data_IF_978299881239
#
_entry.id   IF_978299881239
#
_cell.length_a   1.000
_cell.length_b   1.000
_cell.length_c   1.000
_cell.angle_alpha   90.00
_cell.angle_beta   90.00
_cell.angle_gamma   90.00
#
_symmetry.space_group_name_H-M   'P 1'
#
loop_
_entity.id
_entity.type
_entity.pdbx_description
1 polymer ?
#
# COMPACT_ATOMS: atom_id res chain seq x y z
N UNK A 1 29.91 73.24 13.40
CA UNK A 1 29.16 72.91 12.16
C UNK A 1 29.79 70.78 11.72
N UNK A 2 30.54 71.00 12.83
CA UNK A 2 31.24 69.62 12.24
C UNK A 2 30.93 67.87 13.31
N UNK A 3 29.98 68.28 14.40
CA UNK A 3 29.32 67.21 15.08
C UNK A 3 28.57 66.92 14.69
N UNK A 4 27.54 67.23 13.67
CA UNK A 4 26.15 67.04 12.71
C UNK A 4 26.42 66.42 12.20
N UNK A 5 26.96 65.99 11.64
CA UNK A 5 26.96 64.82 10.19
C UNK A 5 27.55 63.73 10.71
N UNK A 6 27.85 63.20 12.10
CA UNK A 6 28.48 61.60 12.14
C UNK A 6 27.16 60.81 12.67
N UNK A 7 26.05 61.63 12.90
CA UNK A 7 25.27 60.81 13.80
C UNK A 7 23.81 60.23 12.57
N UNK A 8 24.37 60.74 11.58
CA UNK A 8 23.25 60.05 10.26
C UNK A 8 23.87 58.88 9.55
N UNK A 9 25.35 58.56 9.62
CA UNK A 9 25.53 57.49 8.63
C UNK A 9 26.11 56.24 9.67
N UNK A 10 25.72 56.69 10.90
CA UNK A 10 25.52 55.31 11.76
C UNK A 10 24.05 54.08 11.53
N UNK A 11 23.24 55.60 11.45
CA UNK A 11 21.65 55.18 11.59
C UNK A 11 21.22 54.81 10.38
N UNK A 12 22.10 54.48 9.14
CA UNK A 12 21.70 54.20 7.74
C UNK A 12 22.74 53.32 7.59
N UNK A 13 23.59 52.46 8.46
CA UNK A 13 24.35 51.23 8.18
C UNK A 13 23.64 50.26 8.76
N UNK A 14 23.02 50.58 9.85
CA UNK A 14 22.15 49.42 10.79
C UNK A 14 21.00 49.29 10.00
N UNK A 15 20.26 49.90 9.31
CA UNK A 15 19.12 49.78 8.91
C UNK A 15 19.62 48.45 7.64
N UNK A 16 20.16 48.52 7.06
CA UNK A 16 20.70 47.95 5.77
C UNK A 16 21.17 46.71 6.03
N UNK A 17 22.02 46.80 7.68
CA UNK A 17 22.15 45.48 7.79
C UNK A 17 21.17 44.64 8.35
N UNK A 18 19.82 45.10 9.06
CA UNK A 18 18.88 44.39 9.52
C UNK A 18 17.95 44.21 8.45
N UNK A 19 17.95 44.77 7.11
CA UNK A 19 17.21 44.72 6.07
C UNK A 19 17.75 43.33 5.22
N UNK A 20 18.94 43.32 5.27
CA UNK A 20 19.83 42.45 4.61
C UNK A 20 19.86 40.86 5.35
N UNK A 21 19.40 41.02 6.49
CA UNK A 21 19.67 39.47 7.37
C UNK A 21 18.35 38.79 7.00
N UNK A 22 16.82 40.13 7.38
CA UNK A 22 15.46 39.97 7.07
C UNK A 22 15.67 38.93 5.37
N UNK A 23 16.36 40.12 4.33
CA UNK A 23 16.00 38.84 3.02
C UNK A 23 16.30 37.66 2.96
N UNK A 24 17.76 37.36 3.41
CA UNK A 24 18.65 36.33 3.76
C UNK A 24 17.98 35.12 4.21
N UNK A 25 17.17 35.80 5.45
CA UNK A 25 16.34 34.62 5.84
C UNK A 25 15.19 34.03 5.41
N UNK A 26 14.55 35.29 4.82
CA UNK A 26 13.28 34.55 4.03
C UNK A 26 13.78 33.58 2.67
N UNK A 27 15.05 34.31 2.07
CA UNK A 27 15.07 33.23 1.34
C UNK A 27 15.27 31.69 1.29
N UNK A 28 15.84 31.52 2.40
CA UNK A 28 16.46 30.28 2.91
C UNK A 28 15.51 29.56 3.21
N UNK A 29 14.46 30.30 3.89
CA UNK A 29 13.02 29.58 4.31
C UNK A 29 12.23 29.70 3.34
N UNK A 30 12.22 30.01 1.68
CA UNK A 30 11.90 29.65 0.69
C UNK A 30 12.49 28.80 0.03
N UNK A 31 13.80 28.54 -0.31
CA UNK A 31 14.49 27.87 -0.54
C UNK A 31 14.75 26.25 0.26
N UNK A 32 13.88 26.33 1.36
CA UNK A 32 13.70 24.48 2.27
C UNK A 32 12.28 24.35 1.93
N UNK A 33 11.53 25.43 1.81
CA UNK A 33 10.27 25.15 1.43
C UNK A 33 10.08 24.42 0.13
N UNK A 34 10.69 24.59 -0.92
CA UNK A 34 10.80 23.87 -2.17
C UNK A 34 11.53 22.87 -2.31
N UNK A 35 12.54 22.07 -1.41
CA UNK A 35 13.19 21.04 -1.08
C UNK A 35 12.23 20.03 -0.84
N UNK A 36 11.47 20.28 0.69
CA UNK A 36 10.71 19.76 0.69
C UNK A 36 9.64 18.69 -0.54
N UNK A 37 9.08 19.86 -1.37
CA UNK A 37 8.50 19.48 -2.13
C UNK A 37 8.66 18.27 -3.58
N UNK A 38 10.00 18.72 -3.64
CA UNK A 38 10.82 17.91 -4.99
C UNK A 38 11.56 16.21 -4.18
N UNK A 39 11.37 16.40 -3.04
CA UNK A 39 11.31 15.09 -2.33
C UNK A 39 10.28 14.11 -2.22
N UNK A 40 9.18 14.39 -2.86
CA UNK A 40 7.90 13.74 -3.16
C UNK A 40 7.76 13.37 -4.68
N UNK A 41 8.25 13.83 -5.59
CA UNK A 41 8.07 13.42 -6.76
C UNK A 41 9.07 11.96 -7.37
N UNK A 42 8.87 11.22 -7.93
CA UNK A 42 9.73 10.54 -8.98
C UNK A 42 9.05 9.98 -10.08
N UNK A 43 9.91 10.02 -11.17
CA UNK A 43 9.53 9.74 -11.98
C UNK A 43 10.70 8.91 -13.38
N UNK A 44 10.06 8.02 -13.91
CA UNK A 44 10.56 6.85 -15.05
C UNK A 44 10.52 6.91 -16.15
N UNK A 45 10.72 6.86 -17.75
CA UNK A 45 10.49 6.30 -18.99
C UNK A 45 11.20 5.25 -19.26
N UNK A 46 10.60 4.06 -19.73
CA UNK A 46 11.62 3.15 -20.07
C UNK A 46 11.03 3.03 -21.53
N UNK A 47 12.04 2.54 -22.19
CA UNK A 47 11.65 1.92 -23.71
C UNK A 47 11.51 0.32 -23.66
N UNK A 48 10.35 0.20 -23.95
CA UNK A 48 9.75 -1.26 -23.46
C UNK A 48 10.28 -2.34 -24.86
N UNK A 49 10.88 -1.72 -25.37
CA UNK A 49 11.04 -2.71 -26.36
C UNK A 49 12.65 -3.00 -26.54
N UNK A 50 13.44 -2.33 -25.31
CA UNK A 50 14.99 -2.75 -25.67
C UNK A 50 15.52 -2.42 -23.81
N UNK A 51 14.79 -2.15 -23.26
CA UNK A 51 14.61 -1.38 -21.81
C UNK A 51 15.52 -0.59 -21.76
N UNK A 52 16.14 0.24 -22.18
CA UNK A 52 16.18 1.49 -22.07
C UNK A 52 15.84 2.29 -21.41
N UNK A 53 16.11 3.03 -20.41
CA UNK A 53 15.78 4.23 -19.56
C UNK A 53 16.07 5.49 -20.25
N UNK A 54 14.76 6.13 -21.09
CA UNK A 54 14.86 7.38 -21.88
C UNK A 54 15.08 8.50 -21.23
N UNK A 55 14.19 8.74 -19.63
CA UNK A 55 14.38 9.58 -18.47
C UNK A 55 14.14 8.82 -17.02
N UNK A 56 15.24 9.48 -15.88
CA UNK A 56 14.59 9.10 -14.86
C UNK A 56 15.13 10.80 -13.56
N UNK A 57 14.44 10.69 -12.70
CA UNK A 57 14.41 11.93 -12.00
C UNK A 57 13.78 10.96 -10.32
N UNK A 58 14.69 10.71 -9.25
CA UNK A 58 14.11 10.15 -8.48
C UNK A 58 13.56 8.60 -8.11
N UNK A 59 14.21 8.16 -9.39
CA UNK A 59 13.58 6.51 -9.87
C UNK A 59 13.47 5.46 -8.59
N UNK A 60 14.65 5.50 -8.48
CA UNK A 60 14.98 4.80 -7.22
C UNK A 60 14.39 4.65 -5.73
N UNK A 61 13.91 6.16 -5.26
CA UNK A 61 13.87 6.87 -4.18
C UNK A 61 12.12 5.78 -3.78
N UNK A 62 12.32 5.45 -2.33
CA UNK A 62 11.33 5.07 -2.24
C UNK A 62 9.96 5.47 -2.19
N UNK A 63 9.34 5.30 -2.28
CA UNK A 63 7.85 5.90 -2.71
C UNK A 63 6.66 5.19 -2.16
N UNK A 64 5.39 5.66 -1.66
CA UNK A 64 4.11 4.55 -1.53
C UNK A 64 3.30 4.64 -2.35
N UNK A 65 3.16 3.33 -2.88
CA UNK A 65 2.81 2.83 -4.02
C UNK A 65 1.51 3.33 -4.06
N UNK A 66 0.21 2.97 -3.07
CA UNK A 66 -1.12 3.73 -3.23
C UNK A 66 -1.94 2.09 -4.16
N UNK A 67 -2.83 2.67 -4.80
CA UNK A 67 -3.80 1.78 -5.51
C UNK A 67 -2.62 1.10 -6.76
N UNK A 68 -1.14 1.76 -6.94
CA UNK A 68 -0.20 0.93 -8.21
C UNK A 68 -0.21 -0.24 -7.68
N UNK A 69 -0.26 -0.64 -6.01
CA UNK A 69 -0.11 -2.02 -5.25
C UNK A 69 -0.80 -3.16 -6.22
N UNK A 70 -2.35 -2.77 -6.51
CA UNK A 70 -3.32 -3.74 -7.81
C UNK A 70 -2.50 -4.22 -8.92
N UNK A 71 -1.64 -3.52 -9.24
CA UNK A 71 -0.99 -4.43 -10.71
C UNK A 71 0.11 -5.29 -10.04
N UNK A 72 0.44 -5.10 -9.10
CA UNK A 72 0.89 -6.94 -8.67
C UNK A 72 -0.34 -7.98 -7.99
N UNK A 73 -1.19 -7.56 -7.44
CA UNK A 73 -2.80 -8.20 -7.31
C UNK A 73 -2.77 -9.10 -8.34
N UNK A 74 -3.21 -8.18 -9.61
CA UNK A 74 -3.34 -8.58 -11.10
C UNK A 74 -2.18 -9.56 -11.52
N UNK A 75 -1.05 -8.98 -11.49
CA UNK A 75 -0.04 -9.80 -12.11
C UNK A 75 -0.24 -11.31 -11.82
N UNK A 76 -0.37 -11.57 -10.10
CA UNK A 76 -0.75 -12.97 -9.62
C UNK A 76 -1.94 -13.53 -9.95
N UNK A 77 -2.80 -12.86 -10.22
CA UNK A 77 -4.19 -13.40 -10.71
C UNK A 77 -4.28 -13.33 -12.22
N UNK A 78 -3.34 -13.05 -12.87
CA UNK A 78 -3.12 -13.22 -13.96
C UNK A 78 -2.47 -14.61 -14.34
N UNK A 79 -1.33 -14.76 -13.51
CA UNK A 79 -0.34 -16.09 -13.13
C UNK A 79 -1.37 -17.07 -12.94
N UNK A 80 -2.16 -17.00 -12.12
CA UNK A 80 -3.08 -18.14 -11.76
C UNK A 80 -4.04 -18.72 -12.78
N UNK A 81 -4.37 -17.70 -13.69
CA UNK A 81 -5.26 -17.86 -14.67
C UNK A 81 -4.38 -18.39 -15.94
N UNK A 82 -3.12 -17.67 -16.04
CA UNK A 82 -1.98 -18.80 -17.52
C UNK A 82 -2.30 -20.22 -16.56
N UNK A 83 -2.00 -20.24 -15.22
CA UNK A 83 -1.44 -21.82 -15.03
C UNK A 83 -2.59 -22.41 -14.57
N UNK A 84 -4.11 -22.09 -14.57
CA UNK A 84 -5.79 -22.77 -14.85
C UNK A 84 -6.11 -23.36 -13.44
N UNK A 85 -5.50 -22.53 -12.08
CA UNK A 85 -5.46 -22.45 -10.94
C UNK A 85 -6.36 -22.17 -10.57
N UNK A 86 -7.41 -20.51 -11.63
CA UNK A 86 -8.67 -20.21 -11.25
C UNK A 86 -8.93 -20.11 -12.98
N UNK A 87 -10.08 -19.96 -13.12
CA UNK A 87 -10.76 -19.35 -14.21
C UNK A 87 -11.84 -18.01 -13.92
N UNK A 88 -11.80 -17.55 -15.17
CA UNK A 88 -12.64 -16.04 -15.38
C UNK A 88 -14.16 -16.30 -14.31
N UNK A 89 -14.53 -17.43 -14.77
CA UNK A 89 -16.12 -17.50 -14.03
C UNK A 89 -15.96 -18.24 -12.48
N UNK A 90 -14.25 -18.20 -11.93
CA UNK A 90 -13.95 -19.33 -10.69
C UNK A 90 -14.89 -17.99 -9.84
N UNK A 91 -15.41 -18.09 -8.56
CA UNK A 91 -16.35 -17.54 -7.92
C UNK A 91 -15.27 -16.55 -6.66
N UNK A 92 -15.21 -15.75 -6.46
CA UNK A 92 -14.61 -15.14 -5.50
C UNK A 92 -15.54 -14.81 -4.14
N UNK A 93 -15.30 -15.03 -3.69
CA UNK A 93 -16.13 -14.84 -1.64
C UNK A 93 -15.81 -13.58 -1.37
N UNK A 94 -16.43 -13.04 -0.91
CA UNK A 94 -16.05 -11.40 -0.26
C UNK A 94 -16.09 -12.15 1.51
N UNK A 95 -15.09 -12.21 2.13
CA UNK A 95 -15.74 -12.17 3.76
C UNK A 95 -15.56 -11.29 4.41
N UNK A 96 -15.78 -11.15 5.53
CA UNK A 96 -16.07 -9.94 6.23
C UNK A 96 -14.89 -8.65 6.15
N UNK A 97 -13.68 -9.29 6.28
CA UNK A 97 -12.46 -8.50 5.46
C UNK A 97 -12.93 -7.80 4.38
N UNK A 98 -12.87 -8.60 3.92
CA UNK A 98 -12.46 -7.80 2.03
C UNK A 98 -13.90 -6.75 2.38
N UNK A 99 -15.06 -7.40 2.58
CA UNK A 99 -16.37 -6.86 2.32
C UNK A 99 -16.32 -5.23 3.50
N UNK A 100 -14.99 -5.12 4.46
CA UNK A 100 -15.18 -4.03 5.34
C UNK A 100 -13.95 -2.95 4.66
N UNK A 101 -13.27 -3.38 3.67
CA UNK A 101 -12.24 -2.78 2.99
C UNK A 101 -12.79 -0.62 2.77
N UNK A 102 -12.14 0.38 3.13
CA UNK A 102 -12.45 1.58 2.43
C UNK A 102 -12.57 1.66 1.62
N UNK A 103 -13.17 2.74 1.01
CA UNK A 103 -13.48 3.14 -0.21
C UNK A 103 -12.41 3.26 -0.88
N UNK A 104 -11.90 3.57 -2.56
CA UNK A 104 -12.79 2.63 -2.90
C UNK A 104 -13.20 1.61 -3.52
N UNK A 105 -14.25 0.90 -3.77
CA UNK A 105 -14.58 -0.60 -3.40
C UNK A 105 -15.62 -0.63 -4.53
N UNK A 106 -16.43 -2.28 -4.89
CA UNK A 106 -17.23 -2.61 -5.42
C UNK A 106 -18.42 -2.39 -4.94
N UNK A 107 -18.29 -2.82 -3.14
CA UNK A 107 -19.38 -2.86 -2.95
C UNK A 107 -20.36 -4.19 -2.64
N UNK A 108 -19.55 -5.32 -2.91
CA UNK A 108 -19.84 -6.96 -2.28
C UNK A 108 -20.35 -7.20 -0.76
N UNK A 109 -20.86 -7.55 -0.92
CA UNK A 109 -21.83 -7.70 0.67
C UNK A 109 -20.63 -8.76 1.03
N UNK A 110 -20.65 -8.87 2.60
CA UNK A 110 -19.84 -10.12 3.33
C UNK A 110 -21.02 -11.38 2.96
N UNK A 111 -20.24 -12.36 2.53
CA UNK A 111 -20.94 -13.65 2.08
C UNK A 111 -20.52 -13.87 0.42
N UNK A 112 -21.45 -12.61 -0.21
CA UNK A 112 -21.50 -12.99 -1.72
C UNK A 112 -20.53 -12.96 -2.18
N UNK A 113 -20.30 -13.26 -3.63
CA UNK A 113 -19.25 -13.50 -4.42
C UNK A 113 -19.40 -12.73 -5.71
N UNK A 114 -18.49 -12.99 -6.26
CA UNK A 114 -18.59 -12.00 -7.80
C UNK A 114 -17.83 -13.27 -8.71
N UNK A 115 -17.50 -13.31 -9.89
CA UNK A 115 -16.33 -14.05 -11.30
C UNK A 115 -14.95 -13.43 -10.44
N UNK A 116 -13.79 -13.77 -10.81
CA UNK A 116 -12.77 -13.16 -10.88
C UNK A 116 -12.63 -11.98 -11.95
N UNK A 117 -13.54 -12.79 -13.37
CA UNK A 117 -13.32 -10.88 -14.24
C UNK A 117 -14.00 -9.96 -13.67
N UNK A 118 -15.07 -10.13 -13.37
CA UNK A 118 -15.73 -8.66 -12.42
C UNK A 118 -14.75 -8.18 -11.74
N UNK A 119 -13.95 -8.74 -11.07
CA UNK A 119 -13.18 -8.18 -9.61
C UNK A 119 -12.07 -8.10 -10.72
N UNK A 120 -11.28 -8.41 -11.43
CA UNK A 120 -10.66 -8.13 -11.54
C UNK A 120 -10.48 -6.64 -12.61
N UNK A 121 -12.08 -5.76 -13.77
CA UNK A 121 -12.80 -5.06 -13.91
C UNK A 121 -12.91 -4.01 -12.86
N UNK A 122 -13.58 -4.69 -12.06
CA UNK A 122 -13.57 -3.46 -10.88
C UNK A 122 -12.41 -2.77 -10.42
N UNK A 123 -11.98 -3.93 -10.30
CA UNK A 123 -9.65 -3.41 -9.72
C UNK A 123 -9.28 -2.02 -10.91
N UNK A 124 -9.44 -2.58 -11.75
CA UNK A 124 -8.49 -2.14 -13.27
C UNK A 124 -9.95 -0.26 -13.24
N UNK A 125 -11.01 0.02 -13.16
CA UNK A 125 -11.62 0.76 -13.85
C UNK A 125 -11.64 1.81 -12.20
N UNK A 126 -12.36 0.97 -11.55
CA UNK A 126 -12.93 1.53 -9.96
C UNK A 126 -11.86 1.75 -8.77
N UNK A 127 -10.74 0.54 -9.26
CA UNK A 127 -9.69 0.58 -8.16
C UNK A 127 -10.63 -0.02 -7.03
N UNK A 128 -11.19 -1.26 -7.07
CA UNK A 128 -11.37 -1.77 -5.95
C UNK A 128 -10.53 -2.29 -4.65
N UNK A 129 -10.83 -1.87 -3.74
CA UNK A 129 -10.16 -2.35 -2.58
C UNK A 129 -10.43 -3.64 -1.90
N UNK A 130 -12.01 -3.89 -1.84
CA UNK A 130 -12.64 -5.00 -1.47
C UNK A 130 -12.29 -6.00 -2.54
N UNK A 131 -12.38 -5.84 -4.03
CA UNK A 131 -12.02 -6.91 -4.68
C UNK A 131 -10.82 -7.88 -4.77
N UNK A 132 -9.96 -6.51 -4.29
CA UNK A 132 -8.27 -6.73 -4.26
C UNK A 132 -8.14 -7.57 -2.88
N UNK A 133 -8.57 -7.65 -2.20
CA UNK A 133 -8.60 -8.24 -0.76
C UNK A 133 -9.36 -9.49 -0.53
N UNK A 134 -10.75 -9.41 -1.44
CA UNK A 134 -11.30 -11.04 -1.58
C UNK A 134 -10.24 -11.86 -2.74
N UNK A 135 -9.14 -10.99 -3.71
CA UNK A 135 -8.64 -12.31 -4.50
C UNK A 135 -7.47 -12.63 -4.16
N UNK A 136 -6.99 -11.59 -3.11
CA UNK A 136 -5.59 -11.91 -2.49
C UNK A 136 -5.86 -12.94 -1.29
N UNK A 137 -7.52 -12.97 -0.66
CA UNK A 137 -7.46 -14.09 0.51
C UNK A 137 -8.14 -15.31 -0.33
N UNK A 138 -8.83 -15.61 -1.77
CA UNK A 138 -8.68 -16.63 -2.49
C UNK A 138 -7.56 -17.24 -3.15
N UNK A 139 -6.41 -16.40 -3.45
CA UNK A 139 -5.23 -17.11 -4.28
C UNK A 139 -3.97 -17.30 -3.08
N UNK A 140 -4.18 -16.69 -1.46
CA UNK A 140 -3.13 -16.76 -0.82
C UNK A 140 -3.49 -17.29 0.52
N UNK A 141 -5.13 -17.52 0.41
CA UNK A 141 -5.35 -18.10 2.05
C UNK A 141 -6.03 -17.19 2.73
N UNK A 142 -5.14 -15.73 2.90
CA UNK A 142 -5.01 -14.74 3.38
C UNK A 142 -4.71 -13.38 3.12
N UNK A 143 -4.60 -12.44 3.34
CA UNK A 143 -4.60 -11.21 2.42
C UNK A 143 -2.91 -10.87 3.37
N UNK A 144 -2.35 -11.72 4.30
CA UNK A 144 -1.21 -11.07 4.71
C UNK A 144 -0.31 -12.12 4.14
N UNK A 145 -0.78 -13.41 4.08
CA UNK A 145 -0.19 -14.62 2.84
C UNK A 145 0.11 -14.37 1.49
N UNK A 146 -0.57 -13.57 1.16
CA UNK A 146 -0.53 -13.13 -0.34
C UNK A 146 -0.11 -11.47 -0.55
N UNK A 147 0.18 -10.81 0.27
CA UNK A 147 1.54 -9.92 0.48
C UNK A 147 2.79 -10.80 0.49
N UNK A 148 2.81 -10.72 1.24
CA UNK A 148 3.93 -11.97 1.40
C UNK A 148 4.75 -12.82 -0.44
N UNK A 149 3.91 -13.31 -0.98
CA UNK A 149 3.39 -13.90 -2.34
C UNK A 149 3.72 -12.29 -2.88
N UNK A 150 2.83 -11.25 -2.87
CA UNK A 150 3.67 -10.21 -3.95
C UNK A 150 5.04 -9.94 -3.23
N UNK A 151 5.39 -9.76 -2.31
CA UNK A 151 6.84 -8.95 -1.80
C UNK A 151 7.73 -10.26 -2.88
N UNK A 152 7.88 -11.44 -2.85
CA UNK A 152 8.44 -12.49 -2.90
C UNK A 152 8.22 -12.60 -4.69
N UNK A 153 7.51 -12.43 -5.23
CA UNK A 153 7.06 -11.87 -7.05
C UNK A 153 7.67 -11.12 -7.62
N UNK A 154 7.65 -9.92 -6.61
CA UNK A 154 8.42 -8.63 -6.87
C UNK A 154 10.18 -8.65 -6.81
N UNK A 155 10.77 -9.47 -5.99
CA UNK A 155 12.05 -10.30 -6.15
C UNK A 155 12.21 -11.22 -7.11
N UNK A 156 11.54 -11.83 -7.23
CA UNK A 156 11.55 -12.42 -8.54
C UNK A 156 11.59 -11.73 -9.97
N UNK A 157 11.11 -10.53 -10.17
CA UNK A 157 11.14 -9.51 -11.21
C UNK A 157 12.22 -8.79 -11.19
N UNK A 158 13.01 -8.71 -10.25
CA UNK A 158 13.84 -7.66 -10.18
C UNK A 158 13.15 -6.35 -9.30
N UNK A 159 12.39 -6.61 -8.71
CA UNK A 159 11.68 -5.27 -8.16
C UNK A 159 12.65 -4.93 -7.09
N UNK A 160 14.04 -4.92 -6.64
CA UNK A 160 14.69 -5.04 -5.23
C UNK A 160 13.98 -3.80 -4.32
N UNK A 161 13.65 -3.04 -4.40
CA UNK A 161 12.97 -1.40 -4.12
C UNK A 161 11.54 -1.45 -2.90
N UNK A 162 10.81 -2.64 -3.60
CA UNK A 162 9.83 -2.72 -3.48
C UNK A 162 8.89 -4.11 -1.79
N UNK A 163 8.52 -3.41 -1.19
CA UNK A 163 7.47 -4.57 -0.22
C UNK A 163 6.47 -4.21 -0.45
N UNK A 164 5.36 -5.07 -0.40
CA UNK A 164 3.70 -5.18 -0.25
C UNK A 164 3.46 -5.74 1.40
N UNK A 165 2.62 -4.67 1.86
CA UNK A 165 2.14 -5.20 2.82
C UNK A 165 0.35 -5.66 2.99
N UNK A 166 -0.31 -5.24 1.60
CA UNK A 166 -1.57 -5.95 1.57
C UNK A 166 -1.98 -5.87 -0.02
N UNK A 167 -3.05 -6.24 -0.16
CA UNK A 167 -3.17 -6.45 -1.86
C UNK A 167 -3.65 -5.10 -2.57
N UNK A 168 -4.27 -4.29 -1.65
CA UNK A 168 -5.02 -3.40 -2.32
C UNK A 168 -4.57 -1.95 -2.12
N UNK A 169 -3.51 -1.96 -2.02
CA UNK A 169 -2.17 0.11 -1.78
C UNK A 169 -3.43 1.11 -0.42
N UNK A 170 -3.74 0.79 0.41
CA UNK A 170 -4.03 1.27 1.68
C UNK A 170 -2.85 1.46 2.06
N UNK A 171 -2.45 2.60 3.17
CA UNK A 171 -1.69 2.94 3.68
C UNK A 171 -1.15 1.95 4.56
N UNK A 172 -0.01 1.80 4.82
CA UNK A 172 1.24 0.59 5.34
C UNK A 172 2.66 1.37 5.40
N UNK A 173 2.95 2.16 6.68
CA UNK A 173 4.58 2.45 6.89
C UNK A 173 5.43 1.10 6.02
N UNK A 174 4.69 0.35 6.25
CA UNK A 174 6.21 -1.10 5.83
C UNK A 174 5.72 -1.37 4.22
N UNK A 175 4.98 -0.61 3.40
CA UNK A 175 4.70 -0.84 2.12
C UNK A 175 5.19 -0.05 1.14
N UNK A 176 6.10 0.05 0.46
CA UNK A 176 6.39 0.70 -0.65
C UNK A 176 7.08 -0.28 -1.60
N UNK A 177 7.45 1.37 -2.79
CA UNK A 177 8.08 1.14 -3.97
C UNK A 177 8.81 1.46 -4.28
N UNK A 178 9.57 1.56 -5.70
CA UNK A 178 10.06 2.79 -6.53
C UNK A 178 9.22 3.12 -7.79
N UNK A 179 9.43 4.11 -8.62
CA UNK A 179 9.30 4.51 -9.83
C UNK A 179 9.63 3.36 -10.27
N UNK A 180 11.34 3.15 -10.97
CA UNK A 180 11.68 1.80 -11.59
C UNK A 180 10.88 0.59 -11.39
N UNK A 181 11.34 0.34 -9.89
CA UNK A 181 10.28 -1.25 -9.88
C UNK A 181 8.92 -1.04 -10.30
N UNK A 182 7.64 -0.27 -10.48
CA UNK A 182 6.65 0.35 -11.10
C UNK A 182 6.97 -0.12 -12.38
N UNK A 183 7.87 0.74 -12.70
CA UNK A 183 8.00 0.44 -14.47
C UNK A 183 8.20 -1.00 -15.00
N UNK A 184 9.31 -1.66 -14.03
CA UNK A 184 9.37 -3.09 -14.47
C UNK A 184 8.54 -4.31 -14.74
N UNK A 185 7.45 -3.90 -12.97
CA UNK A 185 5.91 -4.81 -13.16
C UNK A 185 4.84 -4.31 -14.65
N UNK A 186 5.33 -2.87 -14.83
CA UNK A 186 4.26 -2.78 -16.15
C UNK A 186 4.80 -3.28 -17.35
N UNK A 187 5.94 -3.72 -17.22
CA UNK A 187 6.62 -4.51 -18.95
C UNK A 187 6.27 -5.53 -18.16
N UNK A 188 6.54 -6.47 -16.86
CA UNK A 188 6.28 -7.95 -16.62
C UNK A 188 4.66 -8.01 -17.36
N UNK A 189 4.28 -7.43 -16.61
CA UNK A 189 2.40 -7.79 -17.06
C UNK A 189 2.51 -7.53 -18.24
N UNK A 190 2.97 -7.13 -19.29
CA UNK A 190 2.40 -6.59 -21.32
C UNK A 190 3.44 -8.13 -21.42
N UNK A 191 4.54 -8.00 -21.60
CA UNK A 191 5.22 -9.43 -21.75
C UNK A 191 4.57 -10.93 -21.18
N UNK A 192 4.62 -11.08 -19.97
CA UNK A 192 3.89 -12.59 -19.07
C UNK A 192 2.80 -12.63 -19.47
N UNK A 193 1.79 -11.80 -20.02
CA UNK A 193 0.58 -12.00 -19.54
C UNK A 193 -0.95 -11.29 -20.68
N UNK A 194 0.17 -11.18 -22.13
CA UNK A 194 -0.48 -10.15 -23.13
C UNK A 194 -1.66 -10.57 -23.26
N UNK A 195 -2.35 -12.12 -23.02
CA UNK A 195 -3.79 -12.30 -23.20
C UNK A 195 -4.48 -11.52 -22.46
N UNK A 196 -4.07 -10.94 -21.10
CA UNK A 196 -4.75 -10.45 -20.06
C UNK A 196 -4.75 -9.29 -20.15
N UNK A 197 -3.78 -8.29 -20.92
CA UNK A 197 -3.05 -7.09 -20.63
C UNK A 197 -4.20 -6.34 -21.09
N UNK A 198 -5.31 -6.59 -22.05
CA UNK A 198 -6.32 -5.85 -23.08
C UNK A 198 -7.40 -5.13 -21.38
N UNK A 199 -7.36 -6.05 -20.32
CA UNK A 199 -8.13 -5.13 -19.33
C UNK A 199 -7.48 -3.31 -18.58
N UNK A 200 -6.30 -3.49 -18.99
CA UNK A 200 -5.74 -2.17 -18.19
C UNK A 200 -6.28 -0.85 -19.19
N UNK A 201 -6.75 -1.37 -20.69
CA UNK A 201 -7.43 -0.51 -21.56
C UNK A 201 -8.92 -0.15 -21.43
N UNK A 202 -9.83 -1.12 -20.40
CA UNK A 202 -11.18 -0.57 -20.23
C UNK A 202 -11.36 0.59 -19.32
N UNK A 203 -11.73 1.32 -20.14
CA UNK A 203 -12.68 2.67 -19.68
C UNK A 203 -13.94 3.02 -18.88
N UNK A 204 -14.31 1.74 -18.91
CA UNK A 204 -15.71 1.42 -18.24
C UNK A 204 -16.29 0.28 -18.03
N UNK A 205 -17.04 -0.59 -16.89
CA UNK A 205 -17.63 -1.76 -17.05
C UNK A 205 -18.69 -1.73 -16.33
N UNK A 206 -19.83 -2.49 -16.90
CA UNK A 206 -21.29 -2.74 -16.44
C UNK A 206 -21.09 -3.81 -15.53
N UNK A 207 -21.63 -3.70 -13.79
CA UNK A 207 -21.59 -3.74 -12.52
C UNK A 207 -23.04 -3.63 -12.51
N UNK A 208 -24.03 -5.24 -13.01
CA UNK A 208 -25.38 -5.21 -12.29
C UNK A 208 -25.74 -3.78 -13.25
N UNK A 209 -26.86 -2.96 -13.01
CA UNK A 209 -27.08 -1.87 -14.17
C UNK A 209 -26.41 -0.65 -14.30
N UNK A 210 -25.20 -0.40 -13.31
CA UNK A 210 -24.49 0.67 -13.10
C UNK A 210 -23.21 0.44 -14.21
N UNK A 211 -22.86 1.23 -14.52
CA UNK A 211 -21.85 1.67 -15.35
C UNK A 211 -20.66 2.77 -14.30
N UNK A 212 -19.61 1.94 -14.62
CA UNK A 212 -18.27 2.09 -13.42
C UNK A 212 -17.27 2.39 -14.24
N UNK A 213 -16.80 3.76 -14.13
CA UNK A 213 -15.99 4.72 -14.95
C UNK A 213 -14.29 4.48 -14.01
N UNK A 214 -13.58 4.37 -15.57
CA UNK A 214 -12.48 4.25 -15.04
C UNK A 214 -11.93 5.50 -14.50
N UNK A 215 -10.46 5.48 -13.60
CA UNK A 215 -9.73 6.72 -13.05
C UNK A 215 -8.89 7.05 -13.84
N UNK A 216 -8.58 6.61 -15.14
CA UNK A 216 -7.18 6.77 -15.84
C UNK A 216 -7.64 7.63 -17.06
N UNK A 217 -6.92 9.14 -17.06
CA UNK A 217 -7.92 9.87 -17.91
C UNK A 217 -7.36 9.91 -19.23
N UNK A 218 -6.27 9.26 -19.54
CA UNK A 218 -5.20 9.64 -20.95
C UNK A 218 -5.31 8.55 -21.67
N UNK A 219 -6.48 7.15 -21.33
CA UNK A 219 -7.17 6.42 -22.13
C UNK A 219 -8.20 6.74 -22.96
N UNK A 220 -7.94 6.81 -24.22
CA UNK A 220 -8.63 7.67 -25.13
C UNK A 220 -8.58 8.40 -25.72
N UNK A 221 -7.03 9.57 -24.67
CA UNK A 221 -7.06 11.26 -24.28
C UNK A 221 -5.59 11.38 -25.59
N UNK A 222 -4.61 10.17 -25.22
CA UNK A 222 -3.44 9.99 -25.62
C UNK A 222 -3.42 8.77 -26.87
N UNK A 223 -3.16 9.30 -28.17
CA UNK A 223 -3.16 8.07 -28.91
C UNK A 223 -1.60 7.08 -28.59
N UNK A 224 -2.67 5.44 -28.54
CA UNK A 224 -1.77 4.62 -28.32
C UNK A 224 -1.10 4.16 -26.74
N UNK A 225 -1.90 5.06 -25.54
CA UNK A 225 -1.87 4.65 -24.39
C UNK A 225 -2.77 3.55 -24.23
N UNK A 226 -2.44 2.61 -23.45
CA UNK A 226 -3.17 1.79 -23.17
C UNK A 226 -3.09 0.57 -22.17
N UNK A 227 -2.93 1.22 -20.89
CA UNK A 227 -2.56 1.05 -19.21
C UNK A 227 -2.22 1.82 -18.57
N UNK A 228 -1.49 1.86 -17.63
CA UNK A 228 -2.03 0.62 -16.58
C UNK A 228 -2.60 0.80 -15.22
N UNK A 229 -2.33 1.84 -14.56
CA UNK A 229 -2.90 1.93 -13.19
C UNK A 229 -2.67 3.61 -12.21
N UNK A 230 -3.61 4.56 -12.19
CA UNK A 230 -3.81 5.67 -11.29
C UNK A 230 -3.39 4.88 -10.07
N UNK A 231 -2.56 6.11 -8.61
CA UNK A 231 -3.40 5.70 -7.51
C UNK A 231 -3.09 6.74 -6.99
N UNK A 232 -4.02 7.11 -5.38
CA UNK A 232 -3.61 8.50 -4.61
C UNK A 232 -3.80 7.71 -3.14
N UNK A 233 -3.14 8.23 -2.33
CA UNK A 233 -3.09 8.57 -0.78
C UNK A 233 -2.83 10.00 -0.44
N UNK A 234 -3.31 10.41 0.77
CA UNK A 234 -2.50 11.47 1.33
C UNK A 234 -0.95 11.22 1.30
N UNK A 235 -0.65 10.25 1.61
CA UNK A 235 0.97 10.09 2.19
C UNK A 235 1.52 9.71 0.76
N UNK A 236 1.20 9.14 -0.43
CA UNK A 236 1.84 8.53 -1.85
C UNK A 236 2.10 10.34 -2.81
N UNK A 237 0.69 10.99 -2.98
CA UNK A 237 0.57 12.09 -3.50
C UNK A 237 -0.38 11.15 -4.26
N UNK A 238 -0.40 11.78 -5.55
CA UNK A 238 -1.09 11.03 -7.13
C UNK A 238 0.15 10.59 -7.85
N UNK A 239 -0.30 9.13 -7.97
CA UNK A 239 0.48 7.99 -8.73
C UNK A 239 -0.06 8.07 -10.23
N UNK A 240 0.62 7.48 -11.68
CA UNK A 240 0.16 6.82 -12.47
C UNK A 240 1.23 6.17 -13.05
N UNK A 241 1.18 4.90 -13.55
CA UNK A 241 1.62 4.08 -14.45
C UNK A 241 0.97 4.13 -15.44
N UNK A 242 1.74 4.48 -16.60
CA UNK A 242 1.12 4.35 -17.92
C UNK A 242 1.78 3.55 -19.01
N UNK A 243 1.28 2.82 -20.11
CA UNK A 243 2.28 2.39 -21.26
C UNK A 243 1.71 2.99 -22.38
N UNK A 244 2.63 2.92 -23.99
CA UNK A 244 2.09 3.56 -24.84
C UNK A 244 2.66 2.04 -25.82
N UNK A 245 1.79 1.86 -26.79
CA UNK A 245 2.10 1.08 -27.93
C UNK A 245 1.21 1.32 -28.95
N UNK A 246 2.53 2.43 -29.48
CA UNK A 246 2.26 2.76 -31.38
C UNK A 246 2.82 2.89 -32.11
N UNK A 247 2.86 2.84 -34.00
CA UNK A 247 3.88 2.62 -34.85
C UNK A 247 5.20 1.59 -34.44
N UNK A 248 5.19 0.55 -33.75
CA UNK A 248 5.98 -0.07 -33.27
C UNK A 248 6.89 0.21 -32.14
N UNK A 249 6.27 1.88 -31.83
CA UNK A 249 7.33 1.74 -30.30
C UNK A 249 6.35 1.27 -29.23
N UNK A 250 7.18 1.16 -28.03
CA UNK A 250 6.63 0.96 -26.89
C UNK A 250 7.12 1.07 -25.69
N UNK A 251 6.58 1.50 -24.65
CA UNK A 251 7.14 2.65 -23.51
C UNK A 251 6.35 2.35 -22.51
N UNK A 252 7.05 2.15 -21.11
CA UNK A 252 6.37 2.11 -19.84
C UNK A 252 6.81 3.72 -19.40
N UNK A 253 6.06 4.48 -18.82
CA UNK A 253 6.32 5.42 -17.96
C UNK A 253 5.66 5.44 -16.57
N UNK A 254 5.99 6.55 -15.28
CA UNK A 254 6.20 6.16 -14.40
C UNK A 254 6.25 7.79 -13.74
N UNK A 255 4.82 8.26 -12.86
CA UNK A 255 4.35 9.21 -12.14
C UNK A 255 4.56 9.14 -11.17
N UNK A 256 5.15 9.56 -9.65
CA UNK A 256 4.79 9.29 -8.51
C UNK A 256 4.96 10.60 -7.54
N UNK A 257 4.02 10.77 -6.95
CA UNK A 257 3.93 12.07 -5.90
C UNK A 257 3.30 13.42 -6.20
N UNK A 258 2.77 13.17 -7.55
CA UNK A 258 2.35 14.43 -7.85
C UNK A 258 1.37 15.41 -6.95
N UNK A 259 1.06 16.64 -7.23
CA UNK A 259 0.25 17.12 -5.84
C UNK A 259 -1.17 16.85 -6.17
N UNK A 260 -1.96 16.69 -7.47
CA UNK A 260 -2.99 16.88 -8.02
C UNK A 260 -3.73 15.56 -9.07
N UNK A 261 -4.89 15.14 -9.49
CA UNK A 261 -4.41 14.27 -10.31
C UNK A 261 -4.57 15.16 -12.11
N UNK A 262 -4.74 15.97 -12.05
CA UNK A 262 -4.20 17.15 -13.08
C UNK A 262 -2.88 17.29 -13.24
N UNK A 263 -1.87 17.40 -12.73
CA UNK A 263 -0.84 18.06 -12.67
C UNK A 263 -0.44 16.60 -13.21
N UNK A 264 0.02 15.35 -12.46
CA UNK A 264 0.33 13.79 -12.34
C UNK A 264 -0.29 13.36 -14.24
N UNK A 265 -1.18 13.73 -14.63
CA UNK A 265 -2.19 13.51 -16.18
C UNK A 265 -1.17 14.11 -17.18
N UNK A 266 -0.88 15.85 -16.40
CA UNK A 266 0.05 16.14 -17.54
C UNK A 266 1.75 16.60 -17.47
N UNK A 267 1.54 15.78 -16.20
CA UNK A 267 3.19 15.33 -16.51
C UNK A 267 3.53 13.94 -17.30
N UNK A 268 2.57 13.02 -16.77
CA UNK A 268 2.56 12.01 -17.64
C UNK A 268 2.55 12.37 -19.42
N UNK A 269 1.55 12.93 -19.80
CA UNK A 269 1.98 13.45 -21.04
C UNK A 269 2.65 14.27 -21.40
N UNK A 270 2.93 14.96 -21.03
CA UNK A 270 4.82 15.68 -21.41
C UNK A 270 5.56 14.73 -21.68
N UNK A 271 5.80 13.73 -20.40
CA UNK A 271 6.74 12.62 -20.63
C UNK A 271 6.56 11.82 -21.62
N UNK A 272 5.41 11.03 -22.16
CA UNK A 272 5.22 10.43 -23.19
C UNK A 272 4.92 11.27 -24.55
N UNK A 273 5.06 12.73 -24.57
CA UNK A 273 5.38 13.13 -26.11
C UNK A 273 6.62 13.53 -26.40
N UNK A 274 7.17 13.81 -25.19
CA UNK A 274 9.31 14.16 -25.19
C UNK A 274 10.06 12.85 -25.57
N UNK A 275 9.50 11.70 -24.87
CA UNK A 275 9.89 10.20 -24.87
C UNK A 275 9.38 9.46 -26.20
N UNK A 276 8.59 9.12 -26.69
CA UNK A 276 7.85 8.37 -27.36
C UNK A 276 8.99 8.06 -28.88
N UNK A 277 8.72 9.60 -29.26
CA UNK A 277 9.85 9.37 -30.66
C UNK A 277 11.09 8.82 -30.20
N UNK A 278 11.31 8.99 -29.46
CA UNK A 278 13.05 7.95 -28.89
C UNK A 278 13.64 6.80 -28.49
N UNK A 279 12.07 6.34 -28.09
CA UNK A 279 11.44 5.05 -28.30
C UNK A 279 11.97 4.22 -29.25
N UNK A 280 12.47 3.20 -29.49
CA UNK A 280 13.10 2.43 -30.52
C UNK A 280 11.68 1.52 -31.16
N UNK A 281 11.71 1.64 -32.20
CA UNK A 281 10.34 0.87 -33.18
C UNK A 281 10.99 -0.61 -33.21
N UNK A 282 12.02 -1.15 -33.11
CA UNK A 282 13.04 -2.52 -33.26
C UNK A 282 13.18 -3.09 -31.87
N UNK A 283 13.16 -4.03 -31.21
CA UNK A 283 13.82 -5.49 -29.90
C UNK A 283 12.60 -6.21 -29.99
N UNK A 284 12.88 -6.91 -29.52
CA UNK A 284 12.00 -8.26 -29.16
C UNK A 284 12.79 -9.35 -28.01
N UNK A 285 11.78 -9.67 -27.33
CA UNK A 285 13.00 -10.53 -26.29
C UNK A 285 12.03 -9.85 -24.59
N UNK A 286 12.23 -10.84 -23.80
CA UNK A 286 11.67 -10.55 -22.41
C UNK A 286 12.44 -9.95 -21.91
N UNK A 287 12.06 -8.59 -21.65
CA UNK A 287 12.79 -7.68 -20.96
C UNK A 287 12.93 -7.70 -19.51
N UNK A 288 12.23 -8.11 -18.79
CA UNK A 288 11.97 -9.18 -17.44
C UNK A 288 12.03 -10.60 -17.93
N UNK A 289 12.38 -11.27 -16.87
CA UNK A 289 12.47 -12.91 -16.73
C UNK A 289 11.05 -12.94 -16.34
N UNK A 290 10.70 -14.28 -16.68
CA UNK A 290 9.58 -15.05 -16.33
C UNK A 290 10.17 -16.20 -15.54
N UNK A 291 10.24 -15.61 -13.92
CA UNK A 291 10.50 -16.88 -13.12
C UNK A 291 9.55 -17.95 -13.70
N UNK A 292 10.25 -19.18 -14.45
CA UNK A 292 9.35 -20.55 -14.74
C UNK A 292 9.75 -21.30 -12.97
N UNK A 293 8.66 -22.04 -12.83
CA UNK A 293 7.81 -22.48 -12.27
C UNK A 293 8.18 -22.55 -10.41
N UNK A 294 8.96 -21.70 -10.08
CA UNK A 294 9.07 -21.39 -8.89
C UNK A 294 7.42 -21.26 -7.94
N UNK A 295 7.14 -22.45 -6.80
CA UNK A 295 6.00 -21.62 -6.26
C UNK A 295 6.27 -20.68 -5.28
N UNK A 296 5.16 -19.93 -4.63
CA UNK A 296 5.58 -18.63 -4.01
C UNK A 296 6.66 -19.33 -2.51
N UNK A 297 6.14 -20.00 -2.18
CA UNK A 297 6.67 -21.16 -1.00
C UNK A 297 9.03 -20.75 -1.90
N UNK A 298 8.83 -21.84 -3.12
CA UNK A 298 9.98 -21.81 -2.94
C UNK A 298 11.23 -19.78 -3.56
N UNK A 299 10.00 -19.24 -4.02
CA UNK A 299 10.76 -18.05 -3.93
C UNK A 299 10.93 -17.40 -2.60
N UNK A 300 10.15 -17.67 -1.90
CA UNK A 300 10.06 -17.21 -0.76
C UNK A 300 11.27 -17.85 0.26
N UNK A 301 11.77 -18.71 0.34
CA UNK A 301 12.71 -19.31 0.45
C UNK A 301 14.46 -19.53 -0.11
N UNK A 302 14.00 -18.98 -1.09
CA UNK A 302 15.77 -17.83 -1.81
C UNK A 302 15.51 -16.78 -1.25
N UNK A 303 15.07 -15.78 -1.32
CA UNK A 303 14.62 -14.55 -0.15
C UNK A 303 14.94 -14.67 1.09
N UNK A 304 14.46 -15.22 1.90
CA UNK A 304 14.69 -15.65 3.23
C UNK A 304 16.27 -16.37 3.50
N UNK A 305 16.87 -17.20 2.56
CA UNK A 305 18.12 -17.41 3.06
C UNK A 305 19.24 -16.76 2.89
N UNK A 306 20.16 -16.27 4.03
CA UNK A 306 21.36 -15.63 3.33
C UNK A 306 21.78 -15.72 2.42
N UNK A 307 22.45 -14.88 1.60
CA UNK A 307 23.38 -15.49 0.31
C UNK A 307 24.68 -14.56 1.38
N UNK A 308 24.86 -16.24 2.02
CA UNK A 308 26.47 -15.74 2.38
C UNK A 308 27.22 -16.77 1.14
N UNK A 309 28.14 -16.28 0.84
CA UNK A 309 29.16 -16.66 0.14
C UNK A 309 30.03 -17.44 1.14
N UNK A 310 29.48 -18.59 1.65
CA UNK A 310 30.59 -18.70 2.85
C UNK A 310 32.18 -19.52 1.84
N UNK A 311 33.07 -18.70 2.12
CA UNK A 311 34.21 -19.37 1.51
C UNK A 311 34.59 -20.46 1.73
N UNK A 312 34.49 -21.51 0.37
CA UNK A 312 34.84 -22.70 0.15
C UNK A 312 35.70 -23.38 0.86
N UNK A 313 36.22 -24.38 2.02
CA UNK A 313 37.50 -24.54 2.29
C UNK A 313 37.82 -25.31 1.47
N UNK A 314 39.44 -24.66 0.94
CA UNK A 314 40.37 -25.04 -0.18
C UNK A 314 41.03 -26.67 0.35
N UNK A 315 40.03 -27.31 1.35
CA UNK A 315 41.12 -28.32 2.18
C UNK A 315 40.17 -29.57 1.83
N UNK A 316 40.71 -30.75 0.75
CA UNK A 316 40.15 -31.99 0.65
C UNK A 316 41.01 -32.59 1.92
N UNK A 317 39.93 -33.02 2.55
CA UNK A 317 40.46 -33.94 3.58
C UNK A 317 41.15 -35.25 2.68
N UNK A 318 42.52 -35.59 3.21
CA UNK A 318 42.94 -37.02 2.24
C UNK A 318 42.15 -37.86 3.34
N UNK A 319 41.26 -39.23 2.54
CA UNK A 319 41.00 -39.90 2.95
C UNK A 319 42.04 -41.29 4.07
N UNK A 320 42.23 -40.93 5.54
CA UNK A 320 42.86 -41.47 6.15
C UNK A 320 42.36 -42.95 6.16
N UNK A 321 42.55 -44.01 5.76
CA UNK A 321 42.26 -45.47 5.71
C UNK A 321 41.85 -46.11 7.24
N UNK A 322 41.14 -45.66 7.79
CA UNK A 322 41.15 -46.55 9.26
C UNK A 322 40.69 -47.84 9.01
N UNK A 323 41.99 -48.80 9.41
CA UNK A 323 41.84 -50.11 9.81
C UNK A 323 40.34 -50.24 10.90
N UNK A 324 39.66 -51.07 10.28
CA UNK A 324 38.65 -51.50 11.15
C UNK A 324 39.23 -52.69 11.94
N UNK A 325 39.62 -53.23 13.06
CA UNK A 325 39.74 -54.05 13.79
C UNK A 325 38.07 -55.01 13.99
N UNK A 326 38.09 -55.79 13.94
CA UNK A 326 36.89 -56.66 14.07
C UNK A 326 36.63 -57.16 15.53
N UNK A 327 35.22 -56.28 16.51
CA UNK A 327 35.14 -56.83 17.52
C UNK A 327 33.68 -57.23 17.88
N UNK A 328 33.46 -58.47 18.11
CA UNK A 328 32.01 -59.21 17.79
C UNK A 328 30.99 -58.53 18.55
N UNK A 329 30.00 -58.09 18.69
CA UNK A 329 28.84 -57.14 18.85
C UNK A 329 28.48 -58.47 20.22
N UNK A 330 28.43 -57.45 21.65
CA UNK A 330 27.97 -58.42 22.50
C UNK A 330 26.31 -58.15 22.69
N UNK A 331 25.39 -59.43 22.56
CA UNK A 331 23.68 -59.04 22.48
C UNK A 331 23.61 -58.22 24.27
N UNK A 332 23.07 -56.98 24.01
CA UNK A 332 22.14 -56.18 24.42
C UNK A 332 20.76 -56.66 24.29
N UNK A 333 20.51 -57.68 25.67
CA UNK A 333 18.67 -58.21 25.46
C UNK A 333 18.06 -57.19 25.57
N UNK A 334 16.92 -56.82 24.81
CA UNK A 334 16.19 -55.53 24.77
C UNK A 334 14.98 -55.95 25.82
N UNK A 335 14.27 -54.87 26.91
CA UNK A 335 13.06 -54.91 27.76
C UNK A 335 11.76 -55.38 26.83
N UNK A 336 11.38 -56.18 27.85
CA UNK A 336 10.06 -56.99 27.57
C UNK A 336 8.98 -55.71 28.08
N UNK A 337 7.78 -55.73 26.51
CA UNK A 337 7.15 -54.76 26.69
C UNK A 337 5.99 -55.23 28.15
N UNK A 338 5.37 -53.92 28.97
CA UNK A 338 4.63 -54.08 29.90
C UNK A 338 3.13 -53.81 29.09
N UNK A 339 2.37 -54.85 29.72
CA UNK A 339 1.04 -55.05 29.18
C UNK A 339 0.05 -53.81 29.39
N UNK A 340 -0.74 -53.45 28.17
CA UNK A 340 -1.57 -51.94 28.07
C UNK A 340 -2.69 -52.15 29.39
N UNK A 341 -2.55 -51.17 29.97
CA UNK A 341 -3.78 -50.40 30.89
C UNK A 341 -4.68 -50.23 29.98
N UNK A 342 -5.58 -51.03 30.31
CA UNK A 342 -6.85 -50.73 29.85
C UNK A 342 -7.34 -49.05 30.16
N UNK A 343 -7.66 -48.12 29.57
CA UNK A 343 -7.62 -46.56 29.92
C UNK A 343 -9.46 -47.19 29.52
N UNK A 344 -10.40 -47.09 30.53
CA UNK A 344 -11.48 -46.36 30.51
C UNK A 344 -11.76 -45.57 29.97
N UNK A 345 -12.44 -45.27 28.42
CA UNK A 345 -13.23 -43.93 28.15
C UNK A 345 -14.08 -43.89 28.87
N UNK A 346 -14.44 -42.16 29.41
CA UNK A 346 -15.16 -42.06 29.89
C UNK A 346 -16.15 -41.03 28.93
N UNK A 347 -17.29 -41.68 28.25
CA UNK A 347 -18.25 -41.01 27.83
C UNK A 347 -18.29 -39.10 27.70
N UNK A 348 -17.95 -38.05 27.01
CA UNK A 348 -18.12 -36.70 26.92
C UNK A 348 -19.73 -36.90 27.57
N UNK A 349 -19.92 -35.98 28.84
CA UNK A 349 -21.22 -35.61 28.92
C UNK A 349 -21.51 -34.43 28.37
N UNK A 350 -22.83 -34.28 27.91
CA UNK A 350 -23.25 -33.17 27.15
C UNK A 350 -23.08 -32.32 27.75
N UNK A 351 -22.71 -31.01 27.33
CA UNK A 351 -23.06 -29.59 27.93
C UNK A 351 -24.17 -29.25 27.61
N UNK A 352 -25.27 -28.62 28.69
CA UNK A 352 -26.36 -28.42 28.11
C UNK A 352 -26.13 -26.70 27.28
N UNK A 353 -27.11 -26.85 26.07
CA UNK A 353 -26.71 -25.83 25.11
C UNK A 353 -26.93 -24.52 25.42
N UNK A 354 -27.36 -23.76 26.60
CA UNK A 354 -27.31 -22.94 27.02
C UNK A 354 -25.85 -22.36 27.78
N UNK A 355 -24.92 -22.94 27.90
CA UNK A 355 -23.15 -22.23 28.04
C UNK A 355 -22.61 -22.43 27.44
N UNK A 356 -23.02 -22.45 26.15
CA UNK A 356 -21.76 -22.24 25.04
C UNK A 356 -21.83 -21.08 24.00
N UNK A 357 -22.96 -20.19 24.82
CA UNK A 357 -23.04 -18.58 24.21
C UNK A 357 -22.87 -17.73 25.17
N UNK A 358 -21.75 -17.92 26.54
CA UNK A 358 -21.25 -17.27 27.44
C UNK A 358 -20.22 -15.84 26.40
N UNK A 359 -20.77 -14.69 26.55
CA UNK A 359 -19.90 -13.78 25.99
C UNK A 359 -18.34 -13.51 26.98
N UNK A 360 -17.68 -13.89 26.78
CA UNK A 360 -16.13 -13.25 27.48
C UNK A 360 -16.67 -12.72 28.40
N UNK A 361 -16.61 -12.19 29.67
CA UNK A 361 -16.25 -11.17 30.76
C UNK A 361 -15.51 -10.04 30.10
N UNK A 362 -15.72 -9.07 30.43
CA UNK A 362 -15.06 -7.60 29.92
C UNK A 362 -13.71 -8.10 31.26
N UNK A 363 -12.48 -8.05 30.52
CA UNK A 363 -11.22 -7.67 32.18
C UNK A 363 -11.58 -6.39 32.57
N UNK A 364 -11.60 -6.50 33.91
CA UNK A 364 -11.60 -5.37 34.88
C UNK A 364 -10.60 -4.33 33.89
N UNK A 365 -12.00 -3.26 33.82
CA UNK A 365 -11.80 -1.96 33.76
C UNK A 365 -11.66 -0.96 34.81
N UNK A 366 -11.12 -0.42 35.07
CA UNK A 366 -10.69 0.61 36.12
C UNK A 366 -12.24 1.49 36.40
N UNK A 367 -13.18 1.63 37.64
CA UNK A 367 -14.04 2.88 37.41
C UNK A 367 -14.00 3.79 37.28
N UNK A 368 -13.36 4.94 36.18
CA UNK A 368 -13.44 5.83 36.24
C UNK A 368 -14.20 6.22 34.67
N UNK A 369 -15.41 6.79 34.75
CA UNK A 369 -16.58 7.38 33.75
C UNK A 369 -16.83 6.42 32.85
N UNK A 370 -18.22 5.91 33.14
CA UNK A 370 -18.95 5.02 32.27
C UNK A 370 -20.08 6.26 31.58
N UNK A 371 -19.13 7.07 30.58
CA UNK A 371 -20.00 8.32 30.36
C UNK A 371 -20.65 7.12 28.74
N UNK A 372 -21.51 6.36 28.60
CA UNK A 372 -22.11 5.79 27.46
C UNK A 372 -21.13 6.60 26.23
N UNK A 373 -20.65 6.03 25.40
CA UNK A 373 -20.09 7.00 23.85
C UNK A 373 -21.23 7.00 23.35
N UNK A 374 -20.71 8.50 22.48
CA UNK A 374 -21.99 9.12 22.42
C UNK A 374 -22.47 8.53 21.04
N UNK A 375 -23.42 8.48 20.80
CA UNK A 375 -23.80 7.50 19.60
C UNK A 375 -24.26 9.09 18.73
N UNK A 376 -24.37 8.51 17.03
CA UNK A 376 -24.59 9.60 16.12
C UNK A 376 -23.60 9.96 15.23
N UNK A 377 -23.54 11.08 14.84
CA UNK A 377 -22.19 11.74 13.66
C UNK A 377 -21.45 12.60 14.70
N UNK A 378 -19.93 11.92 14.27
CA UNK A 378 -18.92 12.76 14.84
C UNK A 378 -17.97 13.67 14.06
N UNK A 379 -17.20 13.81 13.98
CA UNK A 379 -16.00 14.50 13.37
C UNK A 379 -14.44 13.85 14.07
N UNK A 380 -14.06 12.99 13.46
CA UNK A 380 -12.32 12.67 13.78
C UNK A 380 -11.62 13.43 13.24
N UNK A 381 -10.46 13.69 14.28
CA UNK A 381 -9.29 14.16 14.19
C UNK A 381 -7.92 14.41 13.67
N UNK A 382 -8.00 13.04 14.34
CA UNK A 382 -6.11 12.04 14.43
C UNK A 382 -6.75 11.15 14.56
N UNK A 383 -5.69 10.17 14.82
CA UNK A 383 -5.66 8.65 15.28
C UNK A 383 -3.93 8.82 16.15
N UNK A 384 -3.96 7.81 16.86
CA UNK A 384 -2.46 7.99 17.43
C UNK A 384 -2.35 6.48 17.95
N UNK A 385 -1.50 5.99 18.06
CA UNK A 385 -1.03 4.83 18.88
C UNK A 385 -1.16 4.98 20.13
N UNK A 386 -1.19 6.01 20.67
CA UNK A 386 -0.77 6.98 22.10
C UNK A 386 -2.28 7.83 22.46
N UNK A 387 -2.56 7.28 23.94
CA UNK A 387 -4.01 7.68 24.05
C UNK A 387 -3.63 8.81 24.38
N UNK A 388 -2.45 9.67 25.39
CA UNK A 388 -2.09 10.72 25.32
C UNK A 388 -1.83 11.98 24.61
N UNK A 389 -1.21 11.44 23.53
CA UNK A 389 -0.72 11.97 22.19
C UNK A 389 -2.46 12.35 21.15
N UNK A 390 -3.28 11.52 21.21
CA UNK A 390 -4.82 11.98 20.99
C UNK A 390 -5.34 12.72 21.67
N UNK A 391 -5.40 12.60 23.00
CA UNK A 391 -5.91 13.85 23.73
C UNK A 391 -5.22 15.50 23.64
N UNK A 392 -3.82 15.42 23.38
CA UNK A 392 -3.18 16.58 23.32
C UNK A 392 -4.03 16.90 22.05
N UNK A 393 -3.90 16.52 21.05
CA UNK A 393 -4.91 16.78 19.93
C UNK A 393 -6.09 17.43 19.95
N UNK A 394 -6.74 16.44 20.55
CA UNK A 394 -8.37 16.94 21.18
C UNK A 394 -8.02 18.54 21.73
N UNK A 395 -7.26 18.43 22.82
CA UNK A 395 -6.77 19.96 23.76
C UNK A 395 -6.71 21.15 22.85
N UNK A 396 -5.74 20.56 21.94
CA UNK A 396 -4.80 21.43 21.00
C UNK A 396 -6.23 22.09 19.99
N UNK A 397 -6.92 21.38 19.41
CA UNK A 397 -8.39 21.44 18.39
C UNK A 397 -8.97 22.25 19.06
N UNK A 398 -9.63 21.89 20.01
CA UNK A 398 -10.61 22.46 21.22
C UNK A 398 -10.22 23.94 21.10
N UNK A 399 -9.06 24.35 21.16
CA UNK A 399 -8.15 25.74 21.78
C UNK A 399 -8.81 26.49 20.50
N UNK A 400 -8.04 26.39 19.37
CA UNK A 400 -7.91 26.36 17.94
C UNK A 400 -8.68 26.95 17.33
N UNK A 401 -9.84 25.91 17.56
CA UNK A 401 -11.12 25.89 16.82
C UNK A 401 -12.51 25.81 17.45
N UNK A 402 -12.21 27.07 19.15
CA UNK A 402 -13.16 27.10 19.78
C UNK A 402 -14.87 27.11 18.91
N UNK A 403 -14.67 28.29 18.71
CA UNK A 403 -16.37 29.27 18.05
C UNK A 403 -17.06 27.79 17.09
N UNK A 404 -15.97 27.01 16.41
CA UNK A 404 -16.32 25.79 15.72
C UNK A 404 -17.22 24.87 16.75
N UNK A 405 -16.54 24.39 17.32
CA UNK A 405 -16.54 23.00 18.51
C UNK A 405 -17.26 23.78 19.66
N UNK A 406 -17.94 24.44 19.84
CA UNK A 406 -18.26 25.15 21.19
C UNK A 406 -19.35 24.41 21.95
N UNK A 407 -20.12 23.43 20.96
CA UNK A 407 -21.22 22.43 21.41
C UNK A 407 -20.47 21.39 21.40
N UNK A 408 -19.35 20.87 20.94
CA UNK A 408 -18.62 19.58 20.61
C UNK A 408 -17.55 18.97 21.80
N UNK A 409 -18.09 17.50 22.10
CA UNK A 409 -17.30 17.34 22.73
C UNK A 409 -16.37 16.56 22.50
N UNK A 410 -15.05 16.52 23.01
CA UNK A 410 -13.71 15.74 22.59
C UNK A 410 -13.82 14.51 23.13
N UNK A 411 -13.11 13.23 22.23
CA UNK A 411 -13.15 12.05 23.20
C UNK A 411 -12.24 11.29 22.75
N UNK A 412 -11.08 9.87 23.18
CA UNK A 412 -10.60 9.72 22.41
C UNK A 412 -11.63 7.60 22.32
N UNK A 413 -11.15 7.20 21.37
CA UNK A 413 -11.97 5.59 20.84
C UNK A 413 -10.66 4.63 20.78
N UNK A 414 -10.57 3.61 21.76
CA UNK A 414 -9.70 3.22 21.11
C UNK A 414 -9.78 2.08 20.08
N UNK A 415 -8.96 1.45 19.20
CA UNK A 415 -9.55 0.33 18.29
C UNK A 415 -8.36 -0.19 17.83
N UNK A 416 -8.38 -1.68 17.81
CA UNK A 416 -7.20 -2.29 17.63
C UNK A 416 -6.98 -2.58 15.95
N UNK A 417 -5.94 -2.54 15.24
CA UNK A 417 -5.35 -3.10 14.32
C UNK A 417 -4.09 -3.46 14.06
N UNK A 418 -4.43 -4.90 13.27
CA UNK A 418 -2.88 -5.56 13.27
C UNK A 418 -2.10 -5.59 14.58
N UNK A 419 -2.69 -5.90 15.65
CA UNK A 419 -1.79 -6.48 16.96
C UNK A 419 -1.59 -4.72 17.78
N UNK A 420 -1.86 -3.83 17.08
CA UNK A 420 -1.60 -2.41 17.64
C UNK A 420 -2.93 -1.61 17.58
N UNK A 421 -3.09 -1.47 19.27
CA UNK A 421 -4.41 -0.83 19.69
C UNK A 421 -3.92 0.95 19.28
N UNK A 422 -4.94 1.80 18.47
CA UNK A 422 -4.79 3.41 18.41
C UNK A 422 -6.02 3.46 19.06
N UNK A 423 -5.44 4.99 19.39
CA UNK A 423 -6.46 5.95 19.91
C UNK A 423 -7.07 7.15 18.78
N UNK A 424 -8.29 6.79 18.84
CA UNK A 424 -9.18 8.45 17.55
C UNK A 424 -9.55 8.85 18.50
N UNK A 425 -9.09 10.43 17.99
CA UNK A 425 -9.52 11.51 18.73
C UNK A 425 -10.39 12.36 17.60
N UNK A 426 -11.93 12.17 18.52
CA UNK A 426 -13.42 12.76 17.92
C UNK A 426 -13.97 13.84 18.47
N UNK A 427 -14.54 14.72 17.96
CA UNK A 427 -15.66 15.72 18.45
C UNK A 427 -17.04 15.10 18.14
N UNK A 428 -17.73 14.94 19.35
CA UNK A 428 -19.35 14.22 19.62
C UNK A 428 -19.99 15.98 19.69
N UNK A 429 -21.10 15.55 19.50
CA UNK A 429 -22.80 16.50 19.75
C UNK A 429 -22.79 17.33 18.58
N UNK A 430 -22.99 16.57 17.06
CA UNK A 430 -23.56 16.93 15.96
C UNK A 430 -24.65 15.95 15.44
N UNK A 431 -25.95 16.81 15.92
CA UNK A 431 -27.23 16.34 15.51
C UNK A 431 -27.54 15.76 14.04
N UNK A 432 -26.31 15.68 12.97
CA UNK A 432 -26.66 14.87 11.87
C UNK A 432 -25.68 15.11 11.14
N UNK A 433 -25.55 14.30 9.90
CA UNK A 433 -24.17 14.21 8.40
C UNK A 433 -24.00 15.73 8.52
N UNK A 434 -24.79 16.53 8.41
CA UNK A 434 -24.71 17.85 7.88
C UNK A 434 -23.92 18.94 8.74
N UNK A 435 -24.25 18.83 9.61
CA UNK A 435 -23.77 19.59 10.87
C UNK A 435 -22.44 18.88 11.08
N UNK A 436 -22.16 17.98 11.09
CA UNK A 436 -20.62 17.39 11.35
C UNK A 436 -19.98 17.76 9.81
N UNK A 437 -20.50 17.66 9.03
CA UNK A 437 -19.96 17.67 7.64
C UNK A 437 -19.20 19.40 7.15
N UNK A 438 -20.56 20.76 7.64
CA UNK A 438 -19.99 21.53 8.13
C UNK A 438 -18.99 22.40 9.17
N UNK A 439 -18.91 21.37 10.34
CA UNK A 439 -17.91 21.74 10.72
C UNK A 439 -16.23 21.37 10.66
N UNK A 440 -16.46 19.97 10.18
CA UNK A 440 -15.32 19.41 9.38
C UNK A 440 -14.82 20.68 8.52
N UNK A 441 -15.53 20.76 7.90
CA UNK A 441 -15.39 22.22 6.91
C UNK A 441 -14.69 23.20 6.84
N UNK A 442 -15.43 24.16 8.43
CA UNK A 442 -14.68 24.65 9.02
C UNK A 442 -13.64 24.22 9.52
N UNK A 443 -13.20 23.53 10.65
CA UNK A 443 -12.20 23.06 10.76
C UNK A 443 -10.63 23.02 9.71
N UNK A 444 -10.94 22.38 8.53
CA UNK A 444 -10.61 22.39 7.28
C UNK A 444 -9.74 23.52 7.06
N UNK A 445 -10.39 25.41 6.73
CA UNK A 445 -10.24 25.95 6.86
C UNK A 445 -9.38 26.62 7.66
N UNK A 446 -8.86 26.31 9.17
CA UNK A 446 -8.14 26.72 9.70
C UNK A 446 -6.81 25.64 9.45
N UNK A 447 -6.77 24.66 8.64
CA UNK A 447 -5.97 23.67 8.51
C UNK A 447 -5.96 22.33 8.97
N UNK A 448 -7.03 22.24 10.39
CA UNK A 448 -7.27 21.18 10.63
C UNK A 448 -7.83 20.26 10.07
N UNK A 449 -6.87 18.90 9.62
CA UNK A 449 -7.93 17.85 8.81
C UNK A 449 -8.66 17.07 9.96
N UNK A 450 -10.21 16.70 9.29
CA UNK A 450 -10.93 16.20 9.60
C UNK A 450 -11.75 15.10 8.95
N UNK A 451 -12.56 14.19 9.23
CA UNK A 451 -14.00 13.53 8.49
C UNK A 451 -15.09 13.45 9.78
N UNK A 452 -16.34 13.17 8.62
CA UNK A 452 -17.12 13.26 9.71
C UNK A 452 -17.67 11.57 8.77
N UNK A 453 -17.94 11.31 10.03
CA UNK A 453 -18.42 10.05 10.13
C UNK A 453 -19.74 9.15 11.05
N UNK A 454 -20.48 8.79 11.17
CA UNK A 454 -21.48 8.12 11.81
C UNK A 454 -20.83 7.49 12.84
N UNK A 455 -20.95 7.14 14.07
CA UNK A 455 -20.57 6.21 14.87
C UNK A 455 -21.25 5.17 15.03
#
# INVERSE_FOLDING_TARGET
>A
VRQALSGIVSKSAWSFRTLATVTMAVSFVLAAASASQAARDAAIVIDANTGKTLYASNANARRYPASLTKMMTLYLTFEALAKGKITKSTQVRFSANAAAEPPTKLGVRKGSSVSVETAILSMVTKSANDSSTALAELLGGSESNFAQMMTAKARSLGMNGTVFRNANGLPNPGQFTTARDMAMLGIALREHYPQYYGYFSQRSFMYGRQRINGHNRLLGRIKGVDGIKTGYTRMSGFNLVSSVAVDGRRMVAVVMGGSSGASRDNQMAKLITAYLPKASRRGGGDLIAKADNDSPVQALAKVMLPKHDAPTPDIRPQAQEVVVASAAPALIEAPTPKKPVKVVAAEPAAIPFEQAYAEPEPAHVDPVNTASLPSGWVVQIASSPSKSEAEAVLDKTSRQARAVLADASGFTMPFSKGGVTYFRARFSGFDNQTAAQKACKALKKKRIECFAIEQ
#
